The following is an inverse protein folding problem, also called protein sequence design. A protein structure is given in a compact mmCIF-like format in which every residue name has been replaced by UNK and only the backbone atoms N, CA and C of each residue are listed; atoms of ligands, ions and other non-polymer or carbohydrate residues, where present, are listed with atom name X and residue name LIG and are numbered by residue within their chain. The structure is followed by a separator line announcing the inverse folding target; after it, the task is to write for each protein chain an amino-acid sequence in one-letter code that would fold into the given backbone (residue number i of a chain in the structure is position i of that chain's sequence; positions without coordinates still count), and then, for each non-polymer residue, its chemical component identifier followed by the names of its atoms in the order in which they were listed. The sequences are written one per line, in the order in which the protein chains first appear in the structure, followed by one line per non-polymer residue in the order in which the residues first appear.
data_IF_818829890042
#
_entry.id   IF_818829890042
#
_cell.length_a   1.000
_cell.length_b   1.000
_cell.length_c   1.000
_cell.angle_alpha   90.00
_cell.angle_beta   90.00
_cell.angle_gamma   90.00
#
_symmetry.space_group_name_H-M   'P 1'
#
loop_
_entity.id
_entity.type
_entity.pdbx_description
1 polymer ?
#
# COMPACT_ATOMS: atom_id res chain seq x y z
N UNK A 1 11.90 -20.36 -9.73
CA UNK A 1 12.25 -19.55 -8.84
C UNK A 1 11.46 -20.30 -7.24
N UNK A 2 12.66 -20.10 -5.93
CA UNK A 2 11.34 -20.34 -4.60
C UNK A 2 10.48 -19.16 -4.41
N UNK A 3 9.27 -19.39 -4.28
CA UNK A 3 8.55 -18.12 -4.39
C UNK A 3 8.64 -17.61 -2.68
N UNK A 4 8.69 -16.01 -3.26
CA UNK A 4 8.85 -15.35 -1.58
C UNK A 4 7.63 -14.51 -1.26
N UNK A 5 7.18 -14.18 -0.35
CA UNK A 5 6.07 -13.39 0.26
C UNK A 5 6.62 -12.19 1.05
N UNK A 6 6.62 -10.74 1.20
CA UNK A 6 6.57 -10.10 2.54
C UNK A 6 5.81 -9.55 2.73
N UNK A 7 5.13 -8.66 3.72
CA UNK A 7 4.49 -7.70 4.08
C UNK A 7 4.81 -6.28 4.92
N UNK A 8 3.76 -5.44 5.15
CA UNK A 8 4.33 -5.16 6.18
C UNK A 8 2.53 -3.91 6.68
N UNK A 9 2.38 -3.98 8.07
CA UNK A 9 1.11 -2.85 8.42
C UNK A 9 1.82 -1.89 9.10
N UNK A 10 2.75 -0.99 8.63
CA UNK A 10 3.00 0.47 8.51
C UNK A 10 4.45 0.85 9.75
N UNK A 11 4.53 1.53 9.21
CA UNK A 11 5.99 2.38 10.41
C UNK A 11 5.68 3.38 11.14
N UNK A 12 4.09 3.24 11.91
CA UNK A 12 4.27 4.16 12.85
C UNK A 12 4.10 3.99 13.89
N UNK A 13 4.08 4.48 15.22
CA UNK A 13 3.99 3.83 16.75
C UNK A 13 2.48 3.06 16.83
N UNK A 14 3.04 2.01 17.57
CA UNK A 14 2.28 0.70 17.60
C UNK A 14 1.90 0.75 19.43
N UNK A 15 0.75 1.32 19.85
CA UNK A 15 0.34 0.83 20.84
C UNK A 15 0.91 -1.14 21.34
N UNK A 16 1.28 -0.67 22.72
CA UNK A 16 1.55 -2.23 23.26
C UNK A 16 0.20 -2.96 23.26
N UNK A 17 -0.69 -2.47 23.54
CA UNK A 17 -1.81 -3.47 23.45
C UNK A 17 -2.56 -3.95 22.15
N UNK A 18 -2.64 -3.30 20.91
CA UNK A 18 -2.15 -3.46 19.56
C UNK A 18 -1.45 -4.71 19.11
N UNK A 19 -0.36 -4.58 19.74
CA UNK A 19 0.72 -5.54 19.17
C UNK A 19 0.91 -6.77 18.42
N UNK A 20 0.09 -7.56 19.41
CA UNK A 20 -0.15 -8.81 19.30
C UNK A 20 -1.11 -8.62 18.33
N UNK A 21 -2.41 -8.49 18.14
CA UNK A 21 -3.37 -8.47 17.03
C UNK A 21 -2.87 -7.77 15.47
N UNK A 22 -2.01 -6.92 15.49
CA UNK A 22 -1.23 -6.49 14.54
C UNK A 22 -0.32 -7.34 13.82
N UNK A 23 0.00 -7.87 15.16
CA UNK A 23 1.22 -9.18 14.26
C UNK A 23 0.13 -10.50 13.56
N UNK A 24 -0.39 -10.73 14.31
CA UNK A 24 -1.47 -11.69 13.72
C UNK A 24 -2.04 -11.24 12.48
N UNK A 25 -2.30 -10.42 12.38
CA UNK A 25 -3.18 -9.69 11.16
C UNK A 25 -2.00 -9.69 9.69
N UNK A 26 -0.92 -9.58 10.18
CA UNK A 26 0.61 -9.05 9.37
C UNK A 26 0.86 -10.72 8.78
N UNK A 27 0.43 -11.49 10.03
CA UNK A 27 0.71 -13.13 9.63
C UNK A 27 -0.30 -13.77 8.70
N UNK A 28 -1.74 -13.28 9.00
CA UNK A 28 -2.52 -13.99 8.15
C UNK A 28 -2.61 -13.32 6.91
N UNK A 29 -2.09 -12.41 6.52
CA UNK A 29 -1.94 -11.70 5.49
C UNK A 29 -0.88 -12.34 4.89
N UNK A 30 0.45 -12.80 5.05
CA UNK A 30 1.53 -13.21 4.79
C UNK A 30 0.78 -15.00 4.28
N UNK A 31 -0.24 -15.70 4.99
CA UNK A 31 -1.08 -16.85 4.83
C UNK A 31 -1.71 -16.49 3.19
N UNK A 32 -2.53 -15.64 3.39
CA UNK A 32 -2.98 -15.27 2.48
C UNK A 32 -2.70 -15.48 1.06
N UNK A 33 -1.53 -14.42 0.95
CA UNK A 33 -0.35 -14.21 -0.29
C UNK A 33 0.16 -15.51 -0.47
N UNK A 34 0.51 -16.38 0.32
CA UNK A 34 1.27 -17.70 0.35
C UNK A 34 0.90 -18.19 -0.06
N UNK A 35 -0.71 -18.62 0.61
CA UNK A 35 -1.39 -19.57 -0.39
C UNK A 35 -1.83 -19.34 -1.65
N UNK A 36 -2.39 -18.13 -2.12
CA UNK A 36 -1.72 -17.62 -3.81
C UNK A 36 -0.54 -18.36 -4.54
N UNK A 37 0.65 -18.03 -3.78
CA UNK A 37 1.72 -18.48 -4.57
C UNK A 37 1.85 -20.25 -4.49
N UNK A 38 1.51 -20.95 -3.74
CA UNK A 38 1.38 -22.41 -3.46
C UNK A 38 0.58 -22.75 -4.51
N UNK A 39 -0.52 -22.22 -4.80
CA UNK A 39 -1.72 -22.87 -5.78
C UNK A 39 -1.13 -22.53 -7.40
N UNK A 40 -0.14 -21.70 -7.50
CA UNK A 40 0.63 -21.20 -8.85
C UNK A 40 -0.08 -19.94 -9.21
N UNK A 41 -0.43 -19.17 -8.59
CA UNK A 41 -0.32 -17.68 -8.52
C UNK A 41 -0.01 -17.15 -8.66
N UNK A 42 -0.05 -15.40 -9.83
CA UNK A 42 1.26 -15.43 -9.58
C UNK A 42 1.62 -14.11 -8.61
N UNK A 43 2.72 -13.37 -8.95
CA UNK A 43 3.02 -12.44 -8.12
C UNK A 43 2.24 -11.37 -7.73
N UNK A 44 1.76 -10.42 -8.78
CA UNK A 44 0.96 -9.73 -8.44
C UNK A 44 -0.38 -10.09 -7.98
N UNK A 45 -1.27 -11.46 -8.27
CA UNK A 45 -2.24 -12.00 -6.99
C UNK A 45 -1.80 -12.43 -6.03
N UNK A 46 -0.92 -12.63 -5.93
CA UNK A 46 -0.32 -12.75 -3.82
C UNK A 46 -0.69 -11.47 -3.45
N UNK A 47 0.25 -10.54 -3.92
CA UNK A 47 0.63 -9.00 -3.51
C UNK A 47 -1.05 -8.27 -3.29
N UNK A 48 -2.34 -8.49 -4.06
CA UNK A 48 -3.07 -7.79 -3.82
C UNK A 48 -4.20 -8.93 -3.12
N UNK A 49 -3.75 -9.84 -2.80
CA UNK A 49 -4.97 -10.74 -1.90
C UNK A 49 -4.41 -10.44 -0.74
N UNK A 50 -2.68 -10.20 -0.60
CA UNK A 50 -2.31 -9.67 1.01
C UNK A 50 -2.57 -8.83 1.36
N UNK A 51 -3.00 -7.43 0.63
CA UNK A 51 -3.09 -6.19 0.71
C UNK A 51 -5.14 -5.78 1.17
N UNK A 52 -5.37 -6.79 0.32
CA UNK A 52 -6.99 -6.83 0.53
C UNK A 52 -7.17 -7.14 1.65
N UNK A 53 -7.01 -8.21 2.34
CA UNK A 53 -6.52 -9.13 3.53
C UNK A 53 -6.41 -7.97 4.88
N UNK A 54 -5.32 -7.01 4.57
CA UNK A 54 -5.08 -5.95 5.61
C UNK A 54 -5.79 -4.89 5.53
N UNK A 55 -6.39 -4.04 4.17
CA UNK A 55 -7.50 -3.63 3.82
C UNK A 55 -8.87 -3.94 4.59
N UNK A 56 -9.14 -5.02 4.85
CA UNK A 56 -10.96 -5.54 5.31
C UNK A 56 -10.41 -5.24 7.07
N UNK A 57 -9.09 -5.61 7.46
CA UNK A 57 -8.79 -5.46 9.04
C UNK A 57 -8.95 -4.24 9.57
N UNK A 58 -9.35 -4.20 10.93
CA UNK A 58 -9.75 -3.06 11.39
C UNK A 58 -8.98 -2.00 12.09
N UNK A 59 -7.64 -2.84 12.14
CA UNK A 59 -6.25 -2.26 13.15
C UNK A 59 -5.91 -1.36 11.70
N UNK A 60 -5.78 -2.00 10.40
CA UNK A 60 -4.56 -1.28 9.51
C UNK A 60 -5.68 0.37 9.29
N UNK A 61 -4.86 0.88 8.68
CA UNK A 61 -4.78 1.97 8.30
C UNK A 61 -5.17 1.85 6.54
N UNK A 62 -6.11 1.46 6.38
CA UNK A 62 -5.74 1.02 5.15
C UNK A 62 -7.48 0.70 4.54
N UNK A 63 -8.30 0.60 3.59
CA UNK A 63 -9.74 0.29 3.37
C UNK A 63 -10.35 0.56 4.56
N UNK A 64 -11.26 -0.79 5.11
CA UNK A 64 -11.85 -0.72 6.76
C UNK A 64 -10.72 -0.24 7.80
N UNK A 65 -10.87 0.72 8.62
CA UNK A 65 -10.14 1.13 9.71
C UNK A 65 -8.96 2.48 9.30
N UNK A 66 -9.28 3.00 8.09
CA UNK A 66 -8.25 3.98 7.08
C UNK A 66 -9.07 5.36 8.15
N UNK A 67 -7.98 6.06 8.59
CA UNK A 67 -7.98 7.12 9.13
C UNK A 67 -8.98 8.62 8.31
N UNK A 68 -9.75 9.34 9.04
CA UNK A 68 -10.20 10.16 8.65
C UNK A 68 -10.32 11.42 8.33
N UNK A 69 -10.26 12.12 7.13
CA UNK A 69 -10.02 13.85 6.43
C UNK A 69 -10.19 14.75 7.22
N UNK A 70 -9.99 15.86 7.28
CA UNK A 70 -10.32 17.25 7.95
C UNK A 70 -12.14 17.38 7.90
N UNK A 71 -12.56 16.67 6.72
CA UNK A 71 -13.77 16.96 6.78
C UNK A 71 -14.98 15.70 7.48
N UNK A 72 -13.80 14.55 8.36
CA UNK A 72 -14.28 13.68 8.46
C UNK A 72 -15.03 12.51 7.71
N UNK A 73 -14.16 12.14 6.52
CA UNK A 73 -14.52 11.58 5.38
C UNK A 73 -13.30 10.50 5.08
N UNK A 74 -13.78 9.43 5.00
CA UNK A 74 -12.33 8.17 4.37
C UNK A 74 -12.18 8.70 2.65
N UNK A 75 -11.12 8.63 2.50
CA UNK A 75 -10.07 9.03 1.19
C UNK A 75 -9.06 7.68 1.41
N UNK A 76 -8.71 7.11 0.31
CA UNK A 76 -7.93 5.91 0.26
C UNK A 76 -7.01 6.23 -1.14
N UNK A 77 -6.05 5.83 -0.51
CA UNK A 77 -4.62 5.42 -1.64
C UNK A 77 -4.31 4.50 -2.16
N UNK A 78 -4.33 3.63 -3.41
CA UNK A 78 -3.74 2.73 -3.34
C UNK A 78 -2.84 2.67 -5.06
N UNK A 79 -1.90 1.29 -5.02
CA UNK A 79 -1.15 0.80 -6.01
C UNK A 79 -0.75 -0.38 -5.84
N UNK A 80 -0.71 -1.34 -7.17
CA UNK A 80 0.07 -2.28 -7.43
C UNK A 80 0.51 -2.07 -8.81
N UNK A 81 1.85 -2.79 -9.12
CA UNK A 81 3.19 -3.07 -10.28
C UNK A 81 3.16 -4.18 -10.60
N UNK A 82 3.53 -4.82 -11.53
CA UNK A 82 3.98 -5.75 -12.31
C UNK A 82 5.14 -6.17 -13.00
N UNK A 83 6.13 -6.19 -12.44
CA UNK A 83 7.69 -5.97 -12.77
C UNK A 83 7.36 -6.76 -13.88
N UNK A 84 7.45 -7.68 -14.83
CA UNK A 84 8.15 -8.09 -16.43
C UNK A 84 7.19 -7.04 -17.24
N UNK A 85 6.46 -6.56 -17.20
CA UNK A 85 6.06 -6.15 -17.86
C UNK A 85 5.99 -3.98 -17.63
N UNK A 86 6.34 -4.15 -16.61
CA UNK A 86 6.06 -2.89 -15.55
C UNK A 86 4.80 -2.56 -15.56
N UNK A 87 3.62 -2.74 -15.92
CA UNK A 87 2.35 -2.23 -15.84
C UNK A 87 2.02 -2.36 -14.23
N UNK A 88 1.10 -1.02 -14.37
CA UNK A 88 0.32 -0.57 -13.03
C UNK A 88 -1.08 -0.21 -13.17
N UNK A 89 -1.55 -0.06 -11.91
CA UNK A 89 -2.77 0.80 -11.41
C UNK A 89 -2.74 1.47 -9.94
N UNK A 90 -3.34 2.69 -10.12
CA UNK A 90 -3.37 2.98 -9.01
C UNK A 90 -4.57 3.97 -8.62
N UNK A 91 -5.35 3.85 -7.68
CA UNK A 91 -6.01 5.24 -7.27
C UNK A 91 -5.71 6.19 -6.35
N UNK A 92 -6.22 7.49 -6.40
CA UNK A 92 -5.58 8.61 -4.92
C UNK A 92 -6.67 8.98 -4.74
N UNK A 93 -7.09 9.50 -3.47
CA UNK A 93 -8.01 10.07 -2.80
C UNK A 93 -9.37 9.42 -3.39
N UNK A 94 -9.69 8.08 -3.45
CA UNK A 94 -10.65 7.59 -3.94
C UNK A 94 -11.86 7.62 -2.69
N UNK A 95 -13.11 7.89 -2.44
CA UNK A 95 -14.04 7.58 -1.61
C UNK A 95 -14.53 6.08 -1.78
N UNK A 96 -15.31 5.85 -0.43
CA UNK A 96 -16.09 4.88 -0.72
C UNK A 96 -15.78 3.14 -1.04
N UNK A 97 -14.51 3.09 -1.60
CA UNK A 97 -14.52 1.90 -2.16
C UNK A 97 -13.49 1.17 -0.95
N UNK A 98 -14.21 -0.49 -1.35
CA UNK A 98 -13.18 -1.17 0.41
C UNK A 98 -12.30 -1.75 -0.13
N UNK A 99 -12.07 -1.70 -0.60
CA UNK A 99 -10.73 -2.72 -1.07
C UNK A 99 -9.82 -1.78 -2.69
N UNK A 100 -10.03 -0.59 -1.98
CA UNK A 100 -9.18 0.38 -3.18
C UNK A 100 -7.81 -0.43 -3.85
N UNK A 101 -7.33 -1.61 -3.31
CA UNK A 101 -6.57 -2.30 -4.12
C UNK A 101 -6.52 -3.31 -4.99
N UNK A 102 -8.18 -3.73 -5.13
CA UNK A 102 -8.76 -4.01 -6.16
C UNK A 102 -9.01 -3.52 -7.18
N UNK A 103 -9.58 -1.59 -7.04
CA UNK A 103 -9.54 -1.45 -8.22
C UNK A 103 -8.20 -0.43 -8.74
N UNK A 104 -7.17 -0.20 -8.21
CA UNK A 104 -5.93 -0.44 -8.45
C UNK A 104 -5.76 -1.70 -9.66
N UNK A 105 -5.89 -2.86 -9.23
CA UNK A 105 -6.04 -3.54 -10.51
C UNK A 105 -6.55 -3.75 -11.71
N UNK A 106 -7.86 -3.44 -11.51
CA UNK A 106 -9.05 -3.31 -12.77
C UNK A 106 -8.40 -2.22 -13.96
N UNK A 107 -7.83 -1.02 -13.05
CA UNK A 107 -6.79 -0.35 -14.09
C UNK A 107 -5.76 -0.38 -14.23
N UNK A 108 -4.96 -1.72 -13.66
CA UNK A 108 -4.03 -2.32 -14.39
C UNK A 108 -4.21 -3.01 -15.41
N UNK A 109 -5.28 -3.61 -15.15
CA UNK A 109 -5.78 -4.77 -16.38
C UNK A 109 -6.61 -4.17 -17.87
N UNK A 110 -7.48 -2.79 -16.98
CA UNK A 110 -7.51 -2.17 -18.33
C UNK A 110 -6.28 -1.39 -19.24
N UNK A 111 -5.45 -1.11 -18.72
CA UNK A 111 -4.40 -1.03 -18.99
C UNK A 111 -4.14 0.48 -19.99
N UNK A 112 -5.06 1.49 -19.74
CA UNK A 112 -5.54 2.42 -20.93
C UNK A 112 -4.86 3.96 -19.84
N UNK A 113 -5.14 3.67 -18.46
CA UNK A 113 -4.67 4.40 -17.35
C UNK A 113 -3.65 3.79 -16.44
N UNK A 114 -2.74 4.66 -15.75
CA UNK A 114 -2.04 4.23 -14.61
C UNK A 114 -2.52 4.95 -13.25
N UNK A 115 -2.99 5.91 -13.07
CA UNK A 115 -3.53 6.45 -11.64
C UNK A 115 -5.22 6.96 -12.30
N UNK A 116 -6.05 6.73 -11.55
CA UNK A 116 -7.23 7.56 -11.76
C UNK A 116 -7.57 8.14 -10.22
N UNK A 117 -8.42 9.01 -9.87
CA UNK A 117 -8.45 9.82 -8.48
C UNK A 117 -10.04 10.15 -8.41
N UNK A 118 -10.30 10.31 -7.19
CA UNK A 118 -11.46 10.43 -7.09
C UNK A 118 -12.67 10.15 -7.54
N UNK A 119 -13.66 11.22 -7.62
CA UNK A 119 -14.58 10.82 -8.45
C UNK A 119 -14.84 10.25 -9.95
N UNK A 120 -13.71 10.47 -10.55
CA UNK A 120 -13.07 10.23 -11.69
C UNK A 120 -12.90 8.15 -11.33
N UNK A 121 -12.48 7.69 -9.75
CA UNK A 121 -11.78 6.77 -9.97
C UNK A 121 -13.34 5.64 -9.43
N UNK A 122 -14.08 6.69 -8.80
CA UNK A 122 -15.53 5.59 -8.32
C UNK A 122 -16.00 5.30 -9.85
N UNK A 123 -16.34 6.41 -10.67
CA UNK A 123 -16.86 5.89 -11.68
C UNK A 123 -16.66 4.82 -12.64
N UNK A 124 -15.08 5.12 -12.74
CA UNK A 124 -14.31 3.28 -13.37
C UNK A 124 -14.78 2.80 -12.52
N UNK A 125 -14.50 2.38 -11.07
CA UNK A 125 -15.26 1.28 -10.22
C UNK A 125 -16.49 0.72 -10.70
N UNK A 126 -17.46 1.56 -10.68
CA UNK A 126 -19.01 1.13 -11.49
C UNK A 126 -18.75 0.29 -13.06
N UNK A 127 -18.26 1.00 -13.72
CA UNK A 127 -18.24 0.55 -15.15
C UNK A 127 -17.53 -1.00 -15.02
N UNK A 128 -16.31 -1.10 -14.05
CA UNK A 128 -15.91 -2.57 -14.30
C UNK A 128 -16.34 -3.11 -13.06
N UNK A 129 -17.80 -2.74 -12.72
CA UNK A 129 -18.62 -3.82 -11.59
C UNK A 129 -17.97 -3.89 -10.17
N UNK A 130 -16.97 -2.86 -9.34
CA UNK A 130 -16.85 -2.80 -7.83
C UNK A 130 -17.82 -1.80 -8.09
N UNK A 131 -18.68 -2.33 -7.12
CA UNK A 131 -19.42 -1.12 -6.25
C UNK A 131 -18.78 -0.12 -5.07
N UNK A 132 -19.84 0.70 -5.13
CA UNK A 132 -18.99 1.63 -3.44
C UNK A 132 -19.85 1.03 -2.36
N UNK A 133 -19.01 1.02 -1.69
CA UNK A 133 -19.80 0.85 -0.09
C UNK A 133 -20.62 1.68 0.77
N UNK A 134 -20.78 1.88 1.62
CA UNK A 134 -21.30 2.59 2.24
C UNK A 134 -19.98 3.62 3.37
N UNK A 135 -20.05 4.81 3.82
CA UNK A 135 -18.56 5.73 4.67
C UNK A 135 -18.56 4.58 5.91
N UNK A 136 -19.73 4.48 6.47
CA UNK A 136 -19.75 3.60 7.89
C UNK A 136 -19.24 2.49 8.07
N UNK A 137 -19.20 1.31 6.83
CA UNK A 137 -18.55 0.56 6.55
C UNK A 137 -16.56 0.53 6.75
N UNK A 138 -16.38 1.87 6.20
CA UNK A 138 -15.34 1.97 6.20
C UNK A 138 -14.68 2.25 7.72
N UNK A 139 -15.67 3.15 8.33
CA UNK A 139 -15.02 4.12 9.33
C UNK A 139 -15.19 3.01 10.84
N UNK A 140 -14.17 3.07 11.58
CA UNK A 140 -14.19 2.02 12.60
C UNK A 140 -14.56 3.33 14.35
N UNK A 141 -15.01 2.77 15.00
CA UNK A 141 -15.20 3.49 16.34
C UNK A 141 -14.11 4.11 16.61
N UNK A 142 -13.11 3.29 16.50
CA UNK A 142 -11.42 3.74 17.30
C UNK A 142 -11.25 5.02 16.26
N UNK A 143 -11.59 5.01 15.07
CA UNK A 143 -10.63 6.22 14.11
C UNK A 143 -11.56 7.23 14.17
N UNK A 144 -12.82 6.98 14.21
CA UNK A 144 -13.70 8.50 14.74
C UNK A 144 -13.23 8.94 15.94
N UNK A 145 -13.16 8.06 17.14
CA UNK A 145 -12.78 8.36 18.43
C UNK A 145 -11.67 9.25 18.25
N UNK A 146 -10.25 8.89 16.99
CA UNK A 146 -8.93 9.57 17.12
C UNK A 146 -9.27 10.75 16.45
N UNK A 147 -10.15 10.80 15.43
CA UNK A 147 -10.31 11.87 14.94
C UNK A 147 -11.10 12.97 15.47
N UNK A 148 -12.07 13.13 16.40
CA UNK A 148 -12.88 13.87 17.47
C UNK A 148 -11.95 14.00 18.30
N UNK A 149 -11.02 13.22 18.83
CA UNK A 149 -10.02 13.63 19.62
C UNK A 149 -8.69 14.44 19.01
N UNK A 150 -8.37 14.71 17.94
CA UNK A 150 -7.64 15.76 16.99
C UNK A 150 -6.19 14.84 17.66
N UNK A 151 -6.01 13.29 17.83
CA UNK A 151 -4.94 12.84 18.19
C UNK A 151 -3.53 13.16 17.43
N UNK A 152 -2.82 12.55 17.51
CA UNK A 152 -1.43 12.85 16.39
C UNK A 152 -1.29 11.43 15.41
N UNK A 153 -1.34 11.75 14.57
CA UNK A 153 -1.16 11.21 13.23
C UNK A 153 -0.34 9.64 13.43
N UNK A 154 -0.74 8.52 13.63
CA UNK A 154 -0.08 7.06 13.23
C UNK A 154 0.26 7.06 11.98
N UNK A 155 1.30 7.23 11.42
CA UNK A 155 2.01 6.41 9.98
C UNK A 155 1.51 5.35 9.99
N UNK A 156 0.44 5.49 9.21
CA UNK A 156 -0.39 3.42 8.96
C UNK A 156 -0.74 3.25 7.34
N UNK A 157 0.64 2.20 6.71
CA UNK A 157 0.07 1.97 5.25
C UNK A 157 0.47 0.54 5.20
N UNK A 158 -0.47 0.24 4.72
CA UNK A 158 -0.07 -1.65 4.66
C UNK A 158 0.37 -2.03 3.42
N UNK A 159 1.47 -2.61 2.93
CA UNK A 159 1.99 -2.95 1.86
C UNK A 159 2.46 -4.46 1.87
N UNK A 160 2.70 -4.86 0.51
CA UNK A 160 3.16 -6.22 0.21
C UNK A 160 4.19 -6.68 -0.98
N UNK A 161 5.17 -7.26 -0.83
CA UNK A 161 6.15 -7.83 -2.06
C UNK A 161 6.30 -9.15 -2.65
N UNK A 162 6.35 -9.64 -3.66
CA UNK A 162 6.11 -11.16 -3.59
C UNK A 162 7.15 -11.56 -5.08
N UNK A 163 7.54 -12.82 -4.90
CA UNK A 163 8.26 -13.52 -6.55
C UNK A 163 7.50 -14.50 -6.36
N UNK A 164 6.79 -14.90 -7.37
CA UNK A 164 6.37 -16.40 -7.59
C UNK A 164 7.35 -17.08 -8.18
N UNK A 165 6.98 -18.36 -8.43
CA UNK A 165 7.59 -19.80 -8.90
C UNK A 165 8.27 -19.83 -10.54
N UNK A 166 7.51 -18.86 -11.29
CA UNK A 166 7.94 -18.33 -12.57
C UNK A 166 8.97 -17.39 -12.58
N UNK A 167 9.37 -16.52 -11.31
CA UNK A 167 10.24 -15.57 -11.05
C UNK A 167 9.92 -14.24 -11.19
N UNK A 168 8.33 -14.09 -11.26
CA UNK A 168 7.63 -12.56 -11.93
C UNK A 168 7.76 -12.08 -10.52
N UNK A 169 7.84 -10.69 -10.30
CA UNK A 169 7.61 -9.90 -9.07
C UNK A 169 6.57 -8.56 -9.04
N UNK A 170 6.18 -8.68 -7.80
CA UNK A 170 5.01 -7.24 -8.11
C UNK A 170 5.14 -6.59 -6.57
N UNK A 171 4.84 -5.54 -6.89
CA UNK A 171 4.31 -5.09 -5.35
C UNK A 171 3.06 -4.07 -5.32
N UNK A 172 2.53 -3.93 -3.98
CA UNK A 172 1.23 -3.41 -3.64
C UNK A 172 1.12 -2.46 -2.74
N UNK A 173 0.72 -1.55 -2.56
CA UNK A 173 0.52 -0.73 -1.51
C UNK A 173 -0.65 -0.10 -1.04
N UNK A 174 -1.73 0.07 0.02
CA UNK A 174 -2.26 1.03 0.67
C UNK A 174 -2.67 1.97 1.44
N UNK A 175 -3.28 2.50 1.42
CA UNK A 175 -3.77 3.63 3.13
C UNK A 175 -4.34 4.05 2.67
N UNK A 176 -5.46 4.85 3.94
CA UNK A 176 -6.23 5.88 4.25
C UNK A 176 -5.18 6.77 4.52
N UNK A 177 -4.22 7.54 4.22
CA UNK A 177 -3.22 8.32 4.46
C UNK A 177 -3.12 8.82 5.96
N UNK A 178 -3.12 10.08 5.99
CA UNK A 178 -2.57 10.96 7.43
C UNK A 178 -4.46 11.23 8.06
N UNK A 179 -4.50 10.78 8.94
CA UNK A 179 -5.34 11.39 10.58
C UNK A 179 -5.47 13.26 9.93
N UNK A 180 -7.12 13.61 9.79
CA UNK A 180 -7.09 15.21 9.42
C UNK A 180 -6.34 15.83 7.69
N UNK A 181 -5.71 14.70 7.39
CA UNK A 181 -5.30 15.21 5.86
C UNK A 181 -6.09 16.10 5.66
N UNK A 182 -6.11 17.30 4.22
CA UNK A 182 -7.18 18.09 3.85
C UNK A 182 -7.82 16.54 2.46
N UNK A 183 -8.53 17.14 2.34
CA UNK A 183 -9.64 16.53 1.08
C UNK A 183 -8.85 16.36 -0.03
N UNK A 184 -9.09 15.50 -0.77
CA UNK A 184 -8.42 14.95 -1.95
C UNK A 184 -6.37 15.55 -2.06
N UNK A 185 -6.08 15.50 -0.32
CA UNK A 185 -4.60 14.85 -0.17
C UNK A 185 -4.08 13.28 -0.68
N UNK A 186 -3.22 13.60 -1.45
CA UNK A 186 -3.00 11.82 -2.46
C UNK A 186 -1.48 11.88 -1.43
N UNK A 187 -1.44 10.56 -1.14
CA UNK A 187 0.11 10.17 -0.48
C UNK A 187 0.67 9.04 -1.71
N UNK A 188 1.97 8.60 -0.78
CA UNK A 188 3.15 8.36 -1.45
C UNK A 188 2.30 6.58 -2.27
N UNK A 189 1.64 6.24 -1.67
CA UNK A 189 0.80 5.03 -2.14
C UNK A 189 0.18 4.93 -3.00
N UNK A 190 0.10 6.24 -3.75
CA UNK A 190 -0.82 5.87 -4.79
C UNK A 190 0.23 6.59 -6.23
N UNK A 191 1.30 6.71 -5.60
CA UNK A 191 2.54 7.05 -6.67
C UNK A 191 3.26 5.96 -7.02
N UNK A 192 3.54 5.44 -8.11
CA UNK A 192 4.29 4.77 -8.39
C UNK A 192 5.76 5.40 -8.98
N UNK A 193 6.71 4.18 -7.85
CA UNK A 193 8.08 4.61 -7.85
C UNK A 193 8.29 5.46 -6.32
N UNK A 194 7.21 6.28 -6.04
CA UNK A 194 7.44 6.51 -4.39
C UNK A 194 6.92 5.20 -3.09
N UNK A 195 5.48 5.27 -3.36
CA UNK A 195 5.15 3.95 -2.22
C UNK A 195 5.06 2.81 -2.69
N UNK A 196 5.22 2.34 -4.23
CA UNK A 196 5.28 1.30 -5.08
C UNK A 196 5.72 1.04 -5.71
N UNK A 197 6.77 0.00 -6.23
CA UNK A 197 7.31 0.06 -7.53
C UNK A 197 8.08 -1.30 -7.82
N UNK A 198 7.94 -2.07 -8.62
CA UNK A 198 8.05 -3.69 -9.33
C UNK A 198 8.80 -3.77 -10.52
N UNK A 199 10.24 -3.98 -10.68
CA UNK A 199 10.93 -4.47 -12.29
C UNK A 199 11.80 -5.67 -12.02
N UNK A 200 11.19 -6.75 -12.53
CA UNK A 200 12.02 -8.00 -12.52
C UNK A 200 13.10 -8.57 -12.55
N UNK A 201 14.01 -7.44 -13.76
CA UNK A 201 15.25 -7.47 -13.43
C UNK A 201 16.16 -6.79 -12.10
N UNK A 202 15.32 -6.36 -11.00
CA UNK A 202 15.98 -5.70 -10.10
C UNK A 202 15.12 -6.67 -8.80
N UNK A 203 13.45 -6.61 -8.58
CA UNK A 203 13.51 -6.65 -7.65
C UNK A 203 11.66 -5.82 -7.33
N UNK A 204 11.47 -6.16 -6.15
CA UNK A 204 10.06 -5.22 -5.73
C UNK A 204 10.28 -4.70 -4.39
N UNK A 205 9.31 -3.26 -4.08
CA UNK A 205 9.40 -2.37 -2.88
C UNK A 205 8.10 -1.87 -3.07
N UNK A 206 7.75 -1.85 -1.55
CA UNK A 206 6.52 -0.89 -0.95
C UNK A 206 7.28 -0.48 0.24
N UNK A 207 6.85 0.97 0.43
CA UNK A 207 7.26 2.00 1.18
C UNK A 207 6.35 2.58 2.29
N UNK A 208 6.17 2.78 3.53
CA UNK A 208 5.26 3.61 4.37
C UNK A 208 5.97 4.34 5.47
N UNK A 209 5.51 5.52 5.67
CA UNK A 209 5.69 6.40 6.55
C UNK A 209 5.43 8.07 6.11
N UNK A 210 6.41 9.08 6.18
CA UNK A 210 6.09 10.21 5.64
C UNK A 210 6.11 10.42 4.08
N UNK A 211 4.94 10.12 3.72
CA UNK A 211 4.53 10.53 2.42
C UNK A 211 5.14 11.79 2.14
N UNK A 212 5.06 12.67 2.05
CA UNK A 212 5.60 13.96 1.47
C UNK A 212 7.40 13.88 1.22
N UNK A 213 7.50 13.65 2.17
CA UNK A 213 9.32 12.74 2.35
C UNK A 213 9.27 11.91 1.00
N UNK A 214 8.47 10.58 1.10
CA UNK A 214 8.49 9.83 0.32
C UNK A 214 8.67 9.52 -1.19
N UNK A 215 7.38 10.54 -1.21
CA UNK A 215 7.16 11.57 -2.98
C UNK A 215 8.78 12.04 -3.07
N UNK A 216 9.13 12.76 -2.64
CA UNK A 216 10.59 14.06 -2.79
C UNK A 216 11.55 12.99 -3.28
N UNK A 217 11.77 11.74 -2.89
CA UNK A 217 12.65 10.97 -2.97
C UNK A 217 12.82 9.72 -3.58
N UNK A 218 11.25 9.72 -4.02
CA UNK A 218 11.08 8.05 -5.08
C UNK A 218 11.24 7.12 -4.00
N UNK A 219 11.19 7.20 -3.15
CA UNK A 219 12.05 5.73 -2.18
C UNK A 219 12.25 4.12 -2.88
N UNK A 220 10.26 3.74 -3.17
CA UNK A 220 10.18 2.58 -3.68
C UNK A 220 11.45 1.95 -4.90
N UNK A 221 11.38 3.38 -5.89
CA UNK A 221 12.34 3.16 -7.09
C UNK A 221 13.65 3.60 -6.08
N UNK A 222 14.04 4.32 -5.53
CA UNK A 222 15.27 4.33 -4.84
C UNK A 222 15.74 3.15 -4.12
N UNK A 223 15.07 1.97 -3.44
CA UNK A 223 15.31 1.08 -3.12
C UNK A 223 15.68 0.27 -3.73
N UNK A 224 14.53 -0.44 -4.37
CA UNK A 224 14.80 -1.16 -6.24
C UNK A 224 15.96 -0.97 -6.98
N UNK A 225 16.48 0.59 -7.45
CA UNK A 225 17.52 1.19 -7.56
C UNK A 225 18.46 0.24 -7.05
N UNK A 226 18.68 0.52 -6.01
CA UNK A 226 19.95 0.04 -4.80
C UNK A 226 20.11 -1.19 -5.13
N UNK A 227 19.26 -2.33 -5.48
CA UNK A 227 19.54 -4.04 -6.01
C UNK A 227 20.44 -3.92 -7.18
N UNK A 228 20.85 -3.16 -8.24
CA UNK A 228 22.02 -2.99 -8.63
C UNK A 228 23.45 -3.45 -8.71
N UNK A 229 23.78 -4.13 -9.22
CA UNK A 229 25.08 -4.69 -8.67
C UNK A 229 25.50 -5.57 -7.99
N UNK A 230 24.32 -6.79 -7.67
CA UNK A 230 24.08 -8.02 -6.88
C UNK A 230 24.15 -7.29 -4.67
N UNK A 231 23.92 -6.29 -4.91
CA UNK A 231 23.11 -5.59 -3.57
C UNK A 231 22.16 -6.55 -2.64
N UNK A 232 22.67 -7.31 -1.52
CA UNK A 232 21.86 -7.93 -0.61
C UNK A 232 20.51 -6.88 -0.50
N UNK A 233 19.02 -7.41 -0.36
CA UNK A 233 17.96 -6.94 0.14
C UNK A 233 17.98 -5.77 1.05
N UNK A 234 18.45 -6.22 2.64
CA UNK A 234 18.80 -5.29 3.89
C UNK A 234 19.80 -4.02 3.17
N UNK A 235 20.78 -4.74 2.66
CA UNK A 235 21.60 -3.14 2.32
C UNK A 235 20.93 -1.97 1.20
N UNK A 236 20.55 -2.85 0.54
CA UNK A 236 19.52 -1.94 -0.48
C UNK A 236 18.65 -1.12 0.44
N UNK A 237 17.69 -1.60 1.21
CA UNK A 237 16.47 -1.10 2.11
C UNK A 237 17.43 -0.29 3.09
N UNK A 238 18.48 -0.78 3.58
CA UNK A 238 19.01 0.65 4.71
C UNK A 238 19.43 1.90 4.16
N UNK A 239 20.34 1.73 2.85
CA UNK A 239 20.89 2.58 2.13
C UNK A 239 19.20 3.84 1.43
N UNK A 240 18.27 3.12 1.25
CA UNK A 240 17.09 3.93 0.82
C UNK A 240 16.49 4.66 1.87
N UNK A 241 16.23 3.92 3.01
CA UNK A 241 16.23 4.87 4.29
C UNK A 241 17.14 5.75 4.35
N UNK A 242 18.36 5.71 4.37
CA UNK A 242 19.14 6.97 4.52
C UNK A 242 19.20 7.73 3.77
N UNK A 243 18.68 7.96 2.36
CA UNK A 243 18.09 8.94 1.59
C UNK A 243 16.80 9.40 2.05
N UNK A 244 16.25 8.53 2.95
CA UNK A 244 14.89 8.83 3.15
C UNK A 244 15.50 10.13 4.27
N UNK A 245 15.90 9.89 5.16
CA UNK A 245 16.10 10.63 6.03
C UNK A 245 17.23 11.91 5.87
N UNK A 246 17.90 11.97 5.37
CA UNK A 246 19.25 12.78 4.64
C UNK A 246 19.01 13.82 3.69
N UNK A 247 17.66 13.36 2.62
CA UNK A 247 17.55 14.08 2.05
C UNK A 247 16.12 14.09 1.51
N UNK A 248 14.99 13.58 2.46
CA UNK A 248 13.71 13.78 2.26
C UNK A 248 13.13 14.60 3.79
N UNK A 249 14.40 14.39 4.54
CA UNK A 249 14.10 15.11 5.84
C UNK A 249 12.73 14.00 7.05
N UNK A 250 12.36 12.86 6.48
CA UNK A 250 11.63 12.08 6.59
C UNK A 250 11.61 10.87 7.16
N UNK A 251 10.79 10.19 7.77
CA UNK A 251 10.28 9.12 8.51
C UNK A 251 10.00 7.61 7.87
N UNK A 252 10.38 6.38 8.08
CA UNK A 252 9.92 5.56 7.44
C UNK A 252 10.22 4.31 7.62
N UNK A 253 10.04 3.33 6.44
CA UNK A 253 9.94 1.90 6.51
C UNK A 253 10.00 1.35 4.55
N UNK A 254 10.42 0.53 4.38
CA UNK A 254 10.42 -0.13 3.16
C UNK A 254 10.80 -1.87 3.06
N UNK A 255 10.01 -2.33 2.59
CA UNK A 255 10.50 -3.71 2.68
C UNK A 255 10.58 -4.09 0.91
#
# INVERSE_FOLDING_TARGET
MRPVIVVHGGAGHIPEEDRAERQQGCEEAVLVGWQCLRQGGTALDAVEEAVAFLEDHPLFNAGRGSVLNAAGDVETDASLMEGGTLQAGAVGAVPNIRNPIRLARRILEDGQHVLLVGEGAVRFARGVGIEACRPEELVTDRQRARWEAMQETNLGTVGAVAVDGGGGVAAATSTGGLLGKRPGRVGDSAVIGSGTYADQRLGASSATGDGEAIIRVVLAKTAVGLLMGDRQPMDAARMAIAVLEERGEGEGGVI
#
